data_IF_694895354441
#
_entry.id   IF_694895354441
#
_cell.length_a   1.000
_cell.length_b   1.000
_cell.length_c   1.000
_cell.angle_alpha   90.00
_cell.angle_beta   90.00
_cell.angle_gamma   90.00
#
_symmetry.space_group_name_H-M   'P 1'
#
loop_
_entity.id
_entity.type
_entity.pdbx_description
1 polymer ?
#
# COMPACT_ATOMS: atom_id res chain seq x y z
N UNK A 1 -15.59 -12.07 49.73
CA UNK A 1 -14.55 -12.36 48.65
C UNK A 1 -14.25 -12.86 47.65
N UNK A 2 -14.82 -13.96 47.83
CA UNK A 2 -15.25 -15.10 46.12
C UNK A 2 -15.35 -14.12 45.33
N UNK A 3 -16.30 -13.20 44.96
CA UNK A 3 -16.60 -12.61 43.44
C UNK A 3 -16.02 -11.40 43.42
N UNK A 4 -15.00 -10.57 44.39
CA UNK A 4 -14.01 -9.74 43.97
C UNK A 4 -13.01 -9.98 43.03
N UNK A 5 -12.34 -11.48 43.72
CA UNK A 5 -10.98 -12.13 42.64
C UNK A 5 -12.05 -12.83 41.61
N UNK A 6 -12.97 -13.19 41.26
CA UNK A 6 -13.69 -13.18 39.91
C UNK A 6 -13.63 -12.25 39.03
N UNK A 7 -14.00 -11.10 39.67
CA UNK A 7 -13.66 -9.98 38.62
C UNK A 7 -12.52 -9.30 38.63
N UNK A 8 -11.81 -9.38 39.10
CA UNK A 8 -10.47 -8.88 38.94
C UNK A 8 -9.56 -9.86 37.86
N UNK A 9 -10.25 -11.57 37.65
CA UNK A 9 -9.18 -12.26 36.84
C UNK A 9 -10.68 -12.11 35.51
N UNK A 10 -11.83 -11.21 35.27
CA UNK A 10 -12.42 -11.33 34.27
C UNK A 10 -11.99 -9.70 33.52
N UNK A 11 -11.19 -8.69 34.54
CA UNK A 11 -10.29 -7.80 34.27
C UNK A 11 -9.11 -7.89 33.10
N UNK A 12 -8.19 -8.98 33.42
CA UNK A 12 -7.06 -9.54 32.80
C UNK A 12 -7.60 -10.14 31.58
N UNK A 13 -8.56 -10.47 31.32
CA UNK A 13 -8.49 -10.81 29.92
C UNK A 13 -9.20 -10.15 28.61
N UNK A 14 -9.07 -8.55 29.13
CA UNK A 14 -9.32 -7.73 27.69
C UNK A 14 -8.05 -6.88 27.39
N UNK A 15 -6.95 -7.74 27.66
CA UNK A 15 -5.82 -7.11 27.08
C UNK A 15 -5.28 -8.28 25.78
N UNK A 16 -5.38 -8.01 25.09
CA UNK A 16 -4.46 -8.51 24.03
C UNK A 16 -5.53 -8.22 22.11
N UNK A 17 -5.78 -6.68 22.24
CA UNK A 17 -6.44 -6.80 20.79
C UNK A 17 -5.26 -6.49 20.17
N UNK A 18 -4.11 -7.48 19.40
CA UNK A 18 -3.67 -7.77 18.04
C UNK A 18 -4.35 -7.82 17.14
N UNK A 19 -4.85 -6.72 16.76
CA UNK A 19 -5.67 -7.39 15.80
C UNK A 19 -4.64 -7.02 14.22
N UNK A 20 -4.71 -7.53 13.11
CA UNK A 20 -3.94 -7.82 12.13
C UNK A 20 -4.99 -6.61 11.09
N UNK A 21 -4.33 -5.70 10.55
CA UNK A 21 -4.65 -4.58 9.59
C UNK A 21 -4.86 -4.84 8.87
N UNK A 22 -5.53 -4.77 7.60
CA UNK A 22 -6.35 -4.59 6.22
C UNK A 22 -5.92 -3.02 5.90
N UNK A 23 -4.97 -3.16 4.81
CA UNK A 23 -5.05 -2.25 3.99
C UNK A 23 -5.31 -2.46 2.57
N UNK A 24 -6.06 -1.67 2.03
CA UNK A 24 -6.25 -1.49 0.37
C UNK A 24 -5.76 -0.46 -0.12
N UNK A 25 -5.24 -0.18 -1.47
CA UNK A 25 -5.19 0.75 -2.48
C UNK A 25 -5.01 2.10 -1.88
N UNK A 26 -4.17 2.90 -1.66
CA UNK A 26 -4.54 4.44 -1.45
C UNK A 26 -4.55 5.24 -2.73
N UNK A 27 -6.11 6.20 -2.65
CA UNK A 27 -5.96 6.58 -3.89
C UNK A 27 -4.26 8.09 -3.77
N UNK A 28 -3.89 8.54 -5.12
CA UNK A 28 -2.95 9.66 -5.32
C UNK A 28 -3.58 10.64 -4.37
N UNK A 29 -2.51 11.07 -3.50
CA UNK A 29 -2.71 12.44 -3.14
C UNK A 29 -3.32 13.50 -3.27
N UNK A 30 -4.42 14.21 -4.12
CA UNK A 30 -4.79 15.73 -4.88
C UNK A 30 -3.30 16.60 -4.89
N UNK A 31 -2.90 17.18 -6.03
CA UNK A 31 -2.07 18.31 -5.78
C UNK A 31 -0.91 17.97 -6.52
N UNK A 32 -0.15 16.62 -6.80
CA UNK A 32 0.92 16.85 -7.28
C UNK A 32 0.99 17.13 -8.67
N UNK A 33 1.79 18.11 -9.15
CA UNK A 33 1.92 18.25 -10.58
C UNK A 33 3.08 17.23 -10.92
N UNK A 34 2.32 17.18 -11.94
CA UNK A 34 3.37 15.86 -12.86
C UNK A 34 3.57 17.19 -14.07
N UNK A 35 5.14 16.58 -13.94
CA UNK A 35 5.95 17.75 -15.42
C UNK A 35 5.84 16.61 -16.98
N UNK A 36 4.95 17.68 -17.97
CA UNK A 36 4.33 16.66 -19.31
C UNK A 36 5.35 16.46 -19.85
N UNK A 37 5.89 15.62 -19.72
CA UNK A 37 7.26 14.82 -20.60
C UNK A 37 7.23 13.58 -21.55
N UNK A 38 5.97 12.84 -21.86
CA UNK A 38 5.91 11.91 -22.64
C UNK A 38 5.75 12.41 -23.88
N UNK A 39 5.10 13.80 -24.19
CA UNK A 39 4.77 14.10 -25.75
C UNK A 39 3.94 13.03 -26.49
N UNK A 40 3.13 12.72 -26.17
CA UNK A 40 2.30 11.39 -26.95
C UNK A 40 3.73 10.46 -27.22
N UNK A 41 4.47 10.33 -27.07
CA UNK A 41 5.20 9.26 -26.85
C UNK A 41 4.27 7.67 -26.36
N UNK A 42 4.43 6.51 -27.34
CA UNK A 42 4.03 5.24 -26.97
C UNK A 42 4.48 4.32 -26.44
N UNK A 43 3.84 3.89 -24.86
CA UNK A 43 4.92 2.99 -23.95
C UNK A 43 3.87 1.83 -23.95
N UNK A 44 4.73 0.29 -23.63
CA UNK A 44 4.41 -0.84 -23.33
C UNK A 44 4.49 -1.33 -22.03
N UNK A 45 3.52 -1.02 -21.41
CA UNK A 45 3.35 -1.53 -20.07
C UNK A 45 2.97 -2.94 -19.58
N UNK A 46 3.82 -4.10 -19.15
CA UNK A 46 3.42 -5.81 -18.96
C UNK A 46 2.55 -5.06 -17.76
N UNK A 47 1.51 -5.79 -17.50
CA UNK A 47 0.57 -5.62 -16.32
C UNK A 47 0.37 -7.37 -16.32
N UNK A 48 -0.17 -7.48 -15.23
CA UNK A 48 0.50 -7.10 -13.55
C UNK A 48 1.94 -6.82 -13.90
N UNK A 49 2.70 -6.33 -12.90
CA UNK A 49 4.19 -6.91 -12.28
C UNK A 49 3.77 -8.06 -11.61
N UNK A 50 5.04 -8.50 -11.76
CA UNK A 50 5.24 -9.67 -10.89
C UNK A 50 5.70 -9.57 -9.63
N UNK A 51 4.98 -10.28 -8.93
CA UNK A 51 5.77 -9.89 -7.32
C UNK A 51 6.03 -11.27 -6.71
N UNK A 52 7.76 -10.82 -6.79
CA UNK A 52 8.46 -11.79 -5.83
C UNK A 52 8.93 -11.28 -4.47
N UNK A 53 8.26 -11.07 -3.97
CA UNK A 53 8.17 -10.99 -2.35
C UNK A 53 8.29 -12.58 -1.72
N UNK A 54 8.66 -12.83 -0.53
CA UNK A 54 8.95 -13.93 0.05
C UNK A 54 7.42 -14.27 0.49
N UNK A 55 6.90 -13.15 1.68
CA UNK A 55 5.44 -13.23 1.74
C UNK A 55 4.31 -12.44 1.11
N UNK A 56 3.53 -12.63 0.52
CA UNK A 56 2.91 -11.64 -0.66
C UNK A 56 1.44 -11.31 0.19
N UNK A 57 0.87 -12.02 1.45
CA UNK A 57 0.16 -11.10 2.17
C UNK A 57 0.03 -10.28 2.73
N UNK A 58 1.56 -9.95 3.63
CA UNK A 58 2.01 -9.01 4.01
C UNK A 58 2.44 -7.68 2.91
N UNK A 59 1.80 -6.88 3.60
CA UNK A 59 1.97 -5.38 2.78
C UNK A 59 2.76 -4.42 4.11
N UNK A 60 3.11 -5.07 5.48
CA UNK A 60 3.97 -4.57 6.22
C UNK A 60 3.35 -4.66 7.79
N UNK A 61 3.68 -3.59 8.57
CA UNK A 61 4.15 -3.84 10.34
C UNK A 61 3.38 -2.81 10.59
N UNK A 62 2.29 -3.04 12.02
CA UNK A 62 2.20 -1.61 12.89
C UNK A 62 3.40 -1.88 13.76
N UNK A 63 3.41 -0.96 14.64
CA UNK A 63 4.61 -0.32 15.53
C UNK A 63 3.50 0.44 16.57
N UNK A 64 4.28 -0.08 17.89
CA UNK A 64 3.89 0.90 19.12
C UNK A 64 4.90 2.10 19.03
N UNK A 65 4.31 2.70 20.37
CA UNK A 65 5.26 4.13 20.62
C UNK A 65 6.37 3.93 20.93
N UNK A 66 7.43 2.73 20.66
CA UNK A 66 8.56 2.36 21.32
C UNK A 66 9.22 1.63 20.02
N UNK A 67 8.49 1.37 18.78
CA UNK A 67 8.63 1.04 17.95
C UNK A 67 8.64 -0.86 17.57
N UNK A 68 7.98 -1.16 18.47
CA UNK A 68 8.24 -2.63 18.51
C UNK A 68 7.25 -3.13 17.57
N UNK A 69 7.14 -4.20 17.18
CA UNK A 69 6.07 -4.94 16.06
C UNK A 69 4.80 -5.19 16.94
N UNK A 70 4.04 -4.74 16.28
CA UNK A 70 2.22 -5.53 17.14
C UNK A 70 1.55 -6.22 16.69
N UNK A 71 1.47 -5.41 15.38
CA UNK A 71 0.39 -6.57 14.79
C UNK A 71 0.69 -6.33 13.09
N UNK A 72 0.22 -7.41 12.16
CA UNK A 72 0.61 -7.58 10.64
C UNK A 72 -0.15 -6.45 9.87
N UNK A 73 0.30 -6.01 8.61
CA UNK A 73 -0.27 -5.39 8.02
C UNK A 73 -0.63 -6.17 6.61
N UNK A 74 -1.92 -6.89 6.48
CA UNK A 74 -2.21 -7.47 5.04
C UNK A 74 -2.31 -6.88 4.25
N UNK A 75 -2.51 -7.28 3.34
CA UNK A 75 -2.88 -6.69 1.65
C UNK A 75 -4.22 -7.30 1.36
N UNK A 76 -5.14 -6.62 1.42
CA UNK A 76 -6.33 -7.30 0.78
C UNK A 76 -6.80 -7.75 -0.84
N UNK A 77 -6.05 -6.69 -1.63
CA UNK A 77 -5.08 -6.97 -2.77
C UNK A 77 -4.14 -7.20 -3.00
N UNK A 78 -3.49 -7.64 -4.37
CA UNK A 78 -2.23 -8.16 -5.17
C UNK A 78 -1.81 -6.27 -4.83
N UNK A 79 -0.30 -6.27 -4.24
CA UNK A 79 0.69 -5.24 -4.26
C UNK A 79 0.99 -5.15 -5.87
N UNK A 80 0.93 -5.80 -6.75
CA UNK A 80 1.88 -5.82 -7.81
C UNK A 80 1.12 -5.61 -8.65
N UNK A 81 -0.33 -5.75 -8.67
CA UNK A 81 -1.75 -5.28 -9.77
C UNK A 81 -1.87 -3.45 -9.71
N UNK A 82 -2.26 -3.51 -8.28
CA UNK A 82 -2.11 -1.85 -7.87
C UNK A 82 -0.77 -1.32 -7.63
N UNK A 83 -0.16 -1.48 -7.70
CA UNK A 83 1.52 -0.51 -7.93
C UNK A 83 1.57 0.09 -9.33
N UNK A 84 1.54 -1.61 -10.07
CA UNK A 84 1.42 -1.59 -12.36
C UNK A 84 0.27 -0.15 -12.32
N UNK A 85 -1.22 -0.65 -11.74
CA UNK A 85 -2.33 0.20 -12.51
C UNK A 85 -1.77 2.06 -11.69
N UNK A 86 -1.42 2.52 -10.27
CA UNK A 86 -0.64 3.70 -10.26
C UNK A 86 0.30 4.08 -11.44
N UNK A 87 1.49 2.93 -11.53
CA UNK A 87 2.40 3.56 -12.34
C UNK A 87 2.16 3.78 -14.10
N UNK A 88 0.88 3.07 -14.47
CA UNK A 88 0.29 3.19 -15.88
C UNK A 88 -0.46 4.82 -15.69
N UNK A 89 -1.13 4.61 -14.41
CA UNK A 89 -1.56 6.32 -14.64
C UNK A 89 -0.86 7.56 -13.97
N UNK A 90 0.19 7.35 -13.46
CA UNK A 90 1.62 8.45 -13.59
C UNK A 90 1.97 8.62 -14.89
N UNK A 91 2.30 7.61 -15.95
CA UNK A 91 2.84 7.87 -17.19
C UNK A 91 1.82 8.63 -17.84
N UNK A 92 0.58 8.33 -17.88
CA UNK A 92 -0.57 8.79 -18.88
C UNK A 92 -0.58 10.33 -18.39
N UNK A 93 -0.31 10.34 -16.57
CA UNK A 93 -0.96 11.67 -16.31
C UNK A 93 0.34 12.45 -17.02
N UNK A 94 1.66 12.07 -17.28
CA UNK A 94 2.88 12.39 -17.39
C UNK A 94 2.57 12.94 -19.14
N UNK A 95 1.78 12.36 -19.76
CA UNK A 95 1.25 12.86 -21.20
C UNK A 95 1.84 11.30 -22.43
N UNK A 96 2.40 10.48 -21.90
CA UNK A 96 2.57 9.30 -22.41
C UNK A 96 1.21 8.01 -22.98
N UNK A 97 1.12 8.00 -24.27
CA UNK A 97 0.40 6.87 -24.65
C UNK A 97 0.69 5.28 -23.98
N UNK A 98 0.30 4.95 -23.15
CA UNK A 98 0.07 3.42 -22.81
C UNK A 98 -0.81 2.52 -22.57
N UNK A 99 -0.06 1.33 -23.48
CA UNK A 99 -0.48 -0.03 -24.03
C UNK A 99 0.09 -0.69 -23.12
N UNK A 100 -1.24 -1.45 -22.40
CA UNK A 100 -1.06 -2.77 -21.41
C UNK A 100 -0.70 -3.87 -21.98
N UNK A 101 0.09 -4.64 -21.50
CA UNK A 101 0.28 -5.82 -22.76
C UNK A 101 0.73 -5.63 -24.32
N UNK A 102 1.00 -6.52 -24.92
CA UNK A 102 1.89 -6.45 -26.18
C UNK A 102 2.84 -6.37 -26.04
N UNK A 103 3.60 -6.15 -27.60
CA UNK A 103 5.17 -5.71 -27.86
C UNK A 103 4.87 -4.70 -28.72
N UNK A 104 6.19 -3.77 -28.51
CA UNK A 104 6.17 -2.46 -29.20
C UNK A 104 6.50 -3.35 -31.29
N UNK A 105 5.84 -2.77 -31.54
CA UNK A 105 6.21 -2.89 -33.14
C UNK A 105 7.39 -1.67 -33.93
N UNK A 106 7.87 -0.79 -33.21
CA UNK A 106 8.70 -0.36 -33.76
C UNK A 106 10.22 -0.61 -33.33
N UNK A 107 11.09 -0.53 -33.69
CA UNK A 107 12.29 -1.32 -33.14
C UNK A 107 12.84 0.19 -31.99
N UNK A 108 11.92 1.18 -31.77
CA UNK A 108 12.70 2.57 -30.87
C UNK A 108 11.45 2.22 -29.64
N UNK A 109 10.42 1.22 -30.08
CA UNK A 109 9.26 1.27 -29.06
C UNK A 109 9.68 0.71 -27.60
N UNK A 110 9.59 0.70 -26.31
CA UNK A 110 9.65 1.15 -24.86
C UNK A 110 8.78 -0.22 -24.79
N UNK A 111 9.27 -0.97 -24.01
CA UNK A 111 8.17 -1.83 -23.24
C UNK A 111 8.86 -1.85 -21.96
N UNK A 112 8.17 -2.04 -21.00
CA UNK A 112 8.24 -1.81 -19.28
C UNK A 112 7.61 -2.49 -18.95
N UNK A 113 8.52 -3.09 -18.06
CA UNK A 113 8.16 -4.82 -17.14
C UNK A 113 8.65 -4.19 -15.25
N UNK A 114 7.83 -4.41 -14.60
CA UNK A 114 7.98 -4.27 -13.04
C UNK A 114 8.31 -5.96 -12.22
N UNK A 115 8.78 -5.61 -10.75
CA UNK A 115 8.97 -6.61 -10.54
C UNK A 115 9.27 -6.26 -8.53
N UNK A 116 7.76 -6.75 -8.36
CA UNK A 116 8.06 -5.87 -7.20
C UNK A 116 8.30 -6.66 -5.96
N UNK A 117 9.56 -6.42 -5.36
CA UNK A 117 10.77 -7.66 -4.78
C UNK A 117 10.24 -7.35 -2.94
N UNK A 118 9.98 -5.58 -2.75
CA UNK A 118 9.60 -5.36 -1.37
C UNK A 118 8.61 -4.92 -1.30
N UNK A 119 7.67 -4.58 -0.43
CA UNK A 119 6.56 -3.62 0.32
C UNK A 119 7.06 -3.24 1.54
N UNK A 120 6.63 -2.19 1.78
CA UNK A 120 6.63 -1.67 3.69
C UNK A 120 5.53 -0.72 3.60
N UNK A 121 4.02 -0.71 4.49
CA UNK A 121 3.69 -0.15 4.53
C UNK A 121 3.50 -0.14 6.14
N UNK A 122 3.80 1.11 6.68
CA UNK A 122 3.43 1.58 8.25
C UNK A 122 1.98 2.61 8.26
N UNK A 123 0.46 1.93 9.07
CA UNK A 123 -0.54 2.88 9.08
C UNK A 123 0.25 4.03 10.43
N UNK A 124 0.16 5.35 9.60
CA UNK A 124 0.14 6.09 10.37
C UNK A 124 -0.99 6.36 11.18
N UNK A 125 -1.38 6.41 12.38
CA UNK A 125 -2.63 6.64 13.11
C UNK A 125 -2.59 7.87 13.57
N UNK A 126 -3.32 9.02 12.67
CA UNK A 126 -3.81 9.98 12.67
C UNK A 126 -4.91 10.34 14.08
N UNK A 127 -4.15 10.85 15.00
CA UNK A 127 -4.75 11.31 16.45
C UNK A 127 -5.51 12.32 15.90
N UNK A 128 -6.48 12.00 15.78
CA UNK A 128 -7.50 13.76 15.63
C UNK A 128 -7.88 13.91 16.87
N UNK A 129 -6.50 14.77 17.68
CA UNK A 129 -6.76 15.87 18.87
C UNK A 129 -8.21 16.86 18.58
N UNK A 130 -9.06 16.39 18.98
CA UNK A 130 -10.40 17.21 18.88
C UNK A 130 -9.56 17.99 19.75
N UNK A 131 -8.48 18.95 19.54
CA UNK A 131 -8.39 20.59 20.56
C UNK A 131 -9.57 22.01 19.98
N UNK A 132 -10.46 21.21 21.27
CA UNK A 132 -11.49 22.35 21.63
C UNK A 132 -10.58 23.64 22.00
N UNK A 133 -10.32 24.79 21.89
CA UNK A 133 -10.08 25.91 21.57
C UNK A 133 -11.07 26.75 22.51
N UNK A 134 -11.41 26.82 23.73
CA UNK A 134 -12.05 27.99 24.52
C UNK A 134 -11.40 29.04 24.44
#
# INVERSE_FOLDING_TARGET
>A
MKFIILAFILCSLSACAFIDLRITTTKRPAGQHVELVGNGRVLFVQMPFTDNRLIKERCGMNKNGYGMDTASVICVSDPAVWIAKLFVEDLRAAGFVVKTGGEPTSPHGLKIQGSLIKLFAEPIRVIETDVHIK
#
